data_IF_511304699798
#
_entry.id   IF_511304699798
#
_cell.length_a   1.000
_cell.length_b   1.000
_cell.length_c   1.000
_cell.angle_alpha   90.00
_cell.angle_beta   90.00
_cell.angle_gamma   90.00
#
_symmetry.space_group_name_H-M   'P 1'
#
loop_
_entity.id
_entity.type
_entity.pdbx_description
1 polymer ?
#
# COMPACT_ATOMS: atom_id res chain seq x y z
N UNK A 1 -3.49 -14.52 7.89
CA UNK A 1 -1.87 -14.99 7.60
C UNK A 1 -1.06 -13.52 8.71
N UNK A 2 -0.53 -13.58 9.29
CA UNK A 2 0.12 -12.42 9.95
C UNK A 2 1.32 -11.94 9.14
N UNK A 3 1.29 -10.61 8.71
CA UNK A 3 2.23 -9.96 8.08
C UNK A 3 3.37 -9.93 9.18
N UNK A 4 4.53 -10.46 8.66
CA UNK A 4 5.46 -10.29 9.58
C UNK A 4 6.37 -9.43 9.02
N UNK A 5 6.03 -8.10 8.73
CA UNK A 5 6.86 -6.89 8.36
C UNK A 5 7.66 -6.84 9.79
N UNK A 6 8.23 -7.38 10.39
CA UNK A 6 9.09 -6.97 11.29
C UNK A 6 10.04 -5.15 11.18
N UNK A 7 9.53 -4.82 11.86
CA UNK A 7 10.51 -3.18 11.81
C UNK A 7 11.66 -3.29 11.67
N UNK A 8 12.05 -2.36 10.41
CA UNK A 8 13.35 -2.09 10.34
C UNK A 8 13.72 -1.38 11.82
N UNK A 9 15.12 -1.95 12.34
CA UNK A 9 16.03 -1.36 13.21
C UNK A 9 16.54 0.30 12.85
N UNK A 10 15.72 1.25 13.49
CA UNK A 10 15.66 3.09 13.69
C UNK A 10 16.33 3.43 12.81
N UNK A 11 16.03 4.50 12.18
CA UNK A 11 16.62 5.73 11.45
C UNK A 11 17.89 5.96 11.91
N UNK A 12 18.74 5.09 12.16
CA UNK A 12 20.39 5.22 12.69
C UNK A 12 21.43 6.29 11.22
N UNK A 13 21.65 7.11 10.94
CA UNK A 13 22.72 7.19 10.02
C UNK A 13 24.15 6.66 10.14
N UNK A 14 24.63 5.80 9.12
CA UNK A 14 26.29 5.52 8.72
C UNK A 14 26.96 6.32 8.91
N UNK A 15 27.51 6.34 9.41
CA UNK A 15 28.78 6.63 9.48
C UNK A 15 29.97 6.32 8.52
N UNK A 16 30.52 7.26 7.43
CA UNK A 16 31.91 6.64 6.47
C UNK A 16 33.07 6.93 7.95
N UNK A 17 34.01 5.49 7.67
CA UNK A 17 35.03 5.04 8.35
C UNK A 17 36.00 6.23 8.16
N UNK A 18 35.97 6.46 6.06
CA UNK A 18 36.92 7.36 5.59
C UNK A 18 36.79 8.72 6.02
N UNK A 19 35.72 9.75 5.05
CA UNK A 19 35.39 10.95 5.74
C UNK A 19 34.44 11.22 6.79
N UNK A 20 34.45 10.84 7.66
CA UNK A 20 33.50 10.84 8.76
C UNK A 20 31.78 11.36 8.56
N UNK A 21 32.08 11.40 7.67
CA UNK A 21 30.32 11.93 6.98
C UNK A 21 29.26 10.71 7.52
N UNK A 22 28.15 11.35 7.73
CA UNK A 22 26.69 10.62 8.75
C UNK A 22 25.69 10.66 7.16
N UNK A 23 25.37 9.36 6.61
CA UNK A 23 24.66 9.42 5.86
C UNK A 23 23.45 7.93 6.02
N UNK A 24 22.29 8.43 5.18
CA UNK A 24 21.58 6.94 5.18
C UNK A 24 21.96 6.50 3.36
N UNK A 25 22.26 5.29 3.54
CA UNK A 25 22.40 4.56 2.39
C UNK A 25 21.40 4.41 1.36
N UNK A 26 21.82 4.96 -0.09
CA UNK A 26 20.89 4.65 -1.26
C UNK A 26 20.32 3.31 -1.47
N UNK A 27 21.20 2.28 -1.00
CA UNK A 27 20.90 0.84 -1.04
C UNK A 27 21.87 0.03 -0.59
N UNK A 28 21.25 -1.32 -0.47
CA UNK A 28 22.35 -2.04 -0.29
C UNK A 28 22.44 -3.34 -1.00
N UNK A 29 23.12 -4.03 -1.45
CA UNK A 29 23.47 -4.90 -2.17
C UNK A 29 24.19 -5.84 -1.44
N UNK A 30 23.91 -7.31 -1.89
CA UNK A 30 24.43 -9.04 -1.13
C UNK A 30 25.73 -8.89 -2.22
N UNK A 31 26.98 -9.05 -1.69
CA UNK A 31 27.81 -9.91 -2.15
C UNK A 31 28.33 -11.38 -1.62
N UNK A 32 28.00 -12.34 -2.24
CA UNK A 32 28.81 -13.40 -1.35
C UNK A 32 29.91 -13.47 -1.21
N UNK A 33 30.90 -13.69 0.05
CA UNK A 33 31.91 -13.06 0.24
C UNK A 33 32.52 -14.89 0.61
N UNK A 34 33.18 -15.30 -0.35
CA UNK A 34 34.01 -15.96 0.43
C UNK A 34 34.98 -15.72 1.13
N UNK A 35 34.67 -15.45 2.32
CA UNK A 35 35.55 -15.35 3.33
C UNK A 35 36.55 -17.15 3.66
N UNK A 36 37.44 -16.48 3.50
CA UNK A 36 38.68 -17.96 3.66
C UNK A 36 38.46 -18.35 4.77
N UNK A 37 38.18 -19.47 4.78
CA UNK A 37 38.30 -20.19 6.26
C UNK A 37 39.29 -20.24 7.14
N UNK A 38 38.74 -19.73 8.47
CA UNK A 38 39.51 -19.95 9.65
C UNK A 38 39.67 -21.36 9.74
N UNK A 39 40.56 -21.43 9.29
CA UNK A 39 41.46 -23.15 10.35
C UNK A 39 41.92 -22.86 11.27
N UNK A 40 41.11 -22.67 12.40
CA UNK A 40 42.06 -22.78 13.87
C UNK A 40 42.60 -23.90 13.86
N UNK A 41 43.92 -24.53 12.93
CA UNK A 41 44.91 -24.93 13.44
C UNK A 41 44.69 -25.53 15.06
N UNK A 42 43.70 -27.20 14.79
CA UNK A 42 43.90 -27.95 15.77
C UNK A 42 44.70 -28.83 14.71
N UNK A 43 46.06 -29.03 15.00
CA UNK A 43 46.80 -30.15 14.57
C UNK A 43 46.26 -31.53 13.83
N UNK A 44 46.09 -32.00 12.30
CA UNK A 44 46.22 -32.71 11.92
C UNK A 44 47.49 -33.67 12.09
N UNK A 45 47.54 -34.67 12.83
CA UNK A 45 48.43 -35.73 12.84
C UNK A 45 48.38 -36.48 11.45
N UNK A 46 49.27 -36.90 10.96
CA UNK A 46 49.67 -37.49 10.11
C UNK A 46 49.10 -38.80 10.22
N UNK A 47 48.17 -39.77 9.49
CA UNK A 47 48.16 -41.43 9.22
C UNK A 47 48.41 -41.62 8.24
N UNK A 48 49.08 -42.43 8.28
CA UNK A 48 49.46 -43.13 7.10
C UNK A 48 48.31 -44.55 7.00
N UNK A 49 47.62 -44.25 6.50
CA UNK A 49 46.54 -45.46 5.47
C UNK A 49 45.46 -44.79 4.55
N UNK A 50 45.55 -45.36 3.42
CA UNK A 50 44.81 -44.81 2.19
C UNK A 50 43.23 -45.71 2.13
N UNK A 51 42.67 -45.28 3.18
CA UNK A 51 41.27 -45.97 3.20
C UNK A 51 39.89 -44.68 4.01
N UNK A 52 40.02 -43.67 4.15
CA UNK A 52 39.69 -42.64 4.03
C UNK A 52 39.00 -41.45 3.46
N UNK A 53 38.51 -41.59 2.99
CA UNK A 53 37.26 -40.62 1.99
C UNK A 53 37.87 -39.34 2.80
N UNK A 54 37.77 -38.18 2.64
CA UNK A 54 37.58 -36.54 3.10
C UNK A 54 36.18 -36.43 2.80
N UNK A 55 36.08 -36.73 4.47
CA UNK A 55 34.29 -35.99 4.79
C UNK A 55 34.78 -35.01 4.56
N UNK A 56 34.29 -34.02 3.16
CA UNK A 56 34.36 -32.49 3.74
C UNK A 56 32.87 -32.37 4.45
N UNK A 57 33.45 -31.79 5.70
CA UNK A 57 32.45 -31.58 6.65
C UNK A 57 31.66 -30.61 6.40
N UNK A 58 30.28 -30.55 5.61
CA UNK A 58 29.14 -29.34 5.34
C UNK A 58 29.33 -28.01 6.03
N UNK A 59 29.48 -26.88 5.61
CA UNK A 59 29.99 -25.79 6.32
C UNK A 59 28.35 -25.45 7.39
N UNK A 60 29.29 -24.99 8.47
CA UNK A 60 28.16 -24.77 9.60
C UNK A 60 27.72 -23.27 9.35
N UNK A 61 28.23 -22.65 8.81
CA UNK A 61 27.11 -21.02 8.10
C UNK A 61 27.57 -20.63 6.59
N UNK A 62 26.50 -20.08 5.85
CA UNK A 62 27.33 -19.08 5.05
C UNK A 62 27.88 -17.78 4.99
N UNK A 63 28.52 -17.10 5.28
CA UNK A 63 29.04 -16.12 5.27
C UNK A 63 28.63 -15.02 4.08
N UNK A 64 28.11 -14.15 3.92
CA UNK A 64 28.48 -12.79 3.05
C UNK A 64 28.22 -11.60 3.90
N UNK A 65 28.16 -10.46 2.91
CA UNK A 65 27.57 -9.14 3.19
C UNK A 65 27.10 -8.29 2.76
N UNK A 66 26.47 -7.68 3.26
CA UNK A 66 25.89 -6.42 2.68
C UNK A 66 26.87 -5.12 2.01
N UNK A 67 26.82 -4.85 1.12
CA UNK A 67 27.34 -3.32 0.33
C UNK A 67 26.87 -2.49 0.71
N UNK A 68 27.30 -1.04 0.74
CA UNK A 68 26.73 0.14 0.71
C UNK A 68 28.01 1.17 0.02
N UNK A 69 27.60 1.85 -0.45
CA UNK A 69 29.15 3.14 -0.64
C UNK A 69 28.07 4.16 0.28
N UNK A 70 29.64 5.14 0.46
CA UNK A 70 29.60 6.55 0.83
C UNK A 70 29.52 7.60 -0.26
N UNK A 71 28.52 8.59 -0.35
CA UNK A 71 28.12 9.38 -1.43
C UNK A 71 28.63 10.61 -1.24
N UNK A 72 29.74 10.75 -0.11
CA UNK A 72 30.08 12.10 -0.24
C UNK A 72 31.89 11.39 -0.71
N UNK A 73 32.66 10.17 -0.63
CA UNK A 73 33.91 9.82 -0.64
C UNK A 73 33.81 8.12 -2.09
N UNK A 74 32.98 7.90 -2.21
CA UNK A 74 32.80 6.85 -2.90
C UNK A 74 33.26 5.18 -2.13
N UNK A 75 33.63 5.52 -0.85
CA UNK A 75 34.04 4.39 -0.19
C UNK A 75 33.02 3.13 0.02
N UNK A 76 33.31 2.30 -0.34
CA UNK A 76 32.72 0.80 -0.44
C UNK A 76 32.32 0.56 1.19
N UNK A 77 31.84 0.60 1.68
CA UNK A 77 31.39 0.26 3.50
C UNK A 77 30.51 -1.48 3.25
N UNK A 78 31.02 -2.80 4.09
CA UNK A 78 30.96 -3.67 4.27
C UNK A 78 30.14 -4.46 5.39
N UNK A 79 29.44 -4.74 5.81
CA UNK A 79 29.02 -5.50 6.82
C UNK A 79 28.81 -6.85 6.56
N UNK A 80 29.44 -7.82 7.66
CA UNK A 80 29.64 -9.06 7.31
C UNK A 80 28.39 -9.44 8.15
N UNK A 81 28.00 -10.51 7.58
CA UNK A 81 26.13 -10.88 7.68
C UNK A 81 26.71 -12.50 7.51
N UNK A 82 25.86 -13.33 8.37
CA UNK A 82 25.60 -14.50 8.08
C UNK A 82 24.04 -14.92 7.73
N UNK A 83 24.33 -15.45 6.02
CA UNK A 83 23.65 -15.37 5.07
C UNK A 83 23.05 -16.54 5.54
N UNK A 84 23.37 -17.64 6.21
CA UNK A 84 22.42 -19.11 6.74
C UNK A 84 23.33 -19.69 7.41
N UNK A 85 22.58 -20.23 8.42
CA UNK A 85 22.92 -21.29 9.94
C UNK A 85 22.58 -22.96 9.34
N UNK A 86 23.44 -23.66 9.52
CA UNK A 86 23.27 -24.86 9.23
C UNK A 86 21.78 -25.37 10.38
N UNK A 87 20.90 -25.67 10.27
CA UNK A 87 20.11 -26.32 11.34
C UNK A 87 19.53 -27.61 11.38
N UNK A 88 19.94 -28.47 12.40
CA UNK A 88 19.17 -30.23 12.35
C UNK A 88 17.78 -29.65 11.73
N UNK A 89 16.91 -30.41 11.30
CA UNK A 89 15.60 -30.62 11.25
C UNK A 89 15.37 -31.54 12.37
N UNK A 90 13.97 -30.74 12.88
CA UNK A 90 12.94 -31.70 13.96
C UNK A 90 13.28 -33.19 13.72
N UNK A 91 13.01 -33.40 12.39
CA UNK A 91 12.76 -34.95 11.96
C UNK A 91 14.69 -35.68 12.15
N UNK A 92 15.23 -35.46 11.91
CA UNK A 92 16.73 -35.59 12.17
C UNK A 92 16.75 -36.30 14.18
N UNK A 93 16.22 -34.87 14.68
CA UNK A 93 16.20 -35.32 16.19
C UNK A 93 15.42 -36.16 16.25
N UNK A 94 14.02 -36.41 15.70
CA UNK A 94 13.17 -37.69 16.00
C UNK A 94 13.82 -39.16 15.85
N UNK A 95 14.97 -38.88 14.57
CA UNK A 95 15.40 -39.98 13.93
C UNK A 95 16.77 -41.00 15.13
N UNK A 96 16.85 -39.48 15.58
CA UNK A 96 18.29 -40.03 16.65
C UNK A 96 17.53 -40.38 17.95
N UNK A 97 16.64 -39.59 18.16
CA UNK A 97 15.75 -40.28 19.44
C UNK A 97 15.44 -41.62 19.48
N UNK A 98 15.43 -42.29 17.88
CA UNK A 98 14.64 -43.64 17.73
C UNK A 98 15.73 -45.22 17.46
N UNK A 99 17.05 -44.54 17.67
CA UNK A 99 18.32 -45.46 17.39
C UNK A 99 18.59 -46.11 16.54
N UNK A 100 17.86 -45.10 15.40
CA UNK A 100 18.20 -46.48 13.67
C UNK A 100 18.98 -45.81 12.38
N UNK A 101 19.88 -45.99 12.40
CA UNK A 101 20.72 -45.39 11.22
C UNK A 101 22.25 -44.92 11.40
N UNK A 102 22.94 -45.41 11.01
CA UNK A 102 24.52 -45.45 10.55
C UNK A 102 24.39 -44.78 8.98
N UNK A 103 23.31 -45.04 8.42
CA UNK A 103 23.90 -45.20 6.76
C UNK A 103 23.40 -44.02 5.80
N UNK A 104 23.01 -43.37 6.54
CA UNK A 104 22.81 -41.64 5.63
C UNK A 104 22.90 -40.15 6.40
N UNK A 105 23.69 -39.47 5.59
CA UNK A 105 24.75 -38.57 5.96
C UNK A 105 23.21 -37.43 6.53
N UNK A 106 24.43 -36.77 7.09
CA UNK A 106 23.30 -36.07 8.24
C UNK A 106 22.62 -35.21 7.54
N UNK A 107 21.18 -34.87 7.44
CA UNK A 107 19.90 -34.26 6.87
C UNK A 107 19.97 -33.03 7.48
N UNK A 108 20.86 -32.16 6.73
CA UNK A 108 20.66 -30.64 6.87
C UNK A 108 19.70 -29.63 6.07
N UNK A 109 18.98 -28.76 6.74
CA UNK A 109 18.56 -27.84 6.37
C UNK A 109 19.05 -26.61 6.19
N UNK A 110 20.08 -25.79 5.66
CA UNK A 110 19.97 -24.11 5.28
C UNK A 110 19.00 -23.46 5.75
N UNK A 111 19.09 -23.22 6.80
CA UNK A 111 17.74 -21.67 7.17
C UNK A 111 18.43 -20.56 6.82
N UNK A 112 18.29 -19.88 5.43
CA UNK A 112 18.74 -18.98 4.86
C UNK A 112 17.87 -17.37 5.84
N UNK A 113 18.53 -16.80 6.42
CA UNK A 113 18.04 -15.72 6.92
C UNK A 113 18.51 -14.58 6.67
N UNK A 114 17.98 -14.00 5.25
CA UNK A 114 18.59 -12.57 4.33
C UNK A 114 18.01 -11.41 4.80
N UNK A 115 17.32 -11.53 6.10
CA UNK A 115 16.27 -10.26 5.80
C UNK A 115 16.47 -9.34 6.77
N UNK A 116 17.68 -8.98 7.82
CA UNK A 116 17.70 -7.96 8.18
C UNK A 116 19.35 -7.38 7.34
N UNK A 117 18.70 -6.41 7.18
CA UNK A 117 19.65 -4.72 6.22
C UNK A 117 20.40 -5.11 7.53
N UNK A 118 21.52 -3.82 7.97
CA UNK A 118 21.83 -3.37 8.84
C UNK A 118 22.09 -2.13 9.35
N UNK A 119 21.34 -1.21 7.88
CA UNK A 119 20.90 -0.18 8.34
C UNK A 119 19.49 0.25 7.26
N UNK A 120 18.85 1.08 7.53
CA UNK A 120 17.36 1.27 6.83
C UNK A 120 17.89 2.12 5.08
N UNK A 121 17.81 1.78 4.26
CA UNK A 121 17.74 2.74 3.16
C UNK A 121 16.86 3.25 2.39
N UNK A 122 16.83 3.61 1.13
CA UNK A 122 15.78 4.16 0.43
C UNK A 122 14.28 3.68 0.30
N UNK A 123 14.91 2.22 -0.60
CA UNK A 123 13.57 1.39 -0.47
C UNK A 123 12.73 1.27 1.45
N UNK A 124 13.69 1.08 2.15
CA UNK A 124 13.03 1.00 3.38
C UNK A 124 11.73 2.19 3.91
N UNK A 125 12.40 3.27 3.58
CA UNK A 125 12.19 4.87 3.94
C UNK A 125 10.98 5.03 2.75
N UNK A 126 11.18 4.82 1.91
CA UNK A 126 10.27 4.99 0.65
C UNK A 126 8.96 4.07 0.83
N UNK A 127 8.76 2.86 1.42
CA UNK A 127 7.91 1.81 1.50
C UNK A 127 7.70 2.37 2.99
N UNK A 128 7.83 2.89 4.17
CA UNK A 128 7.60 3.67 5.18
C UNK A 128 6.67 4.69 5.00
N UNK A 129 7.33 5.65 4.05
CA UNK A 129 6.74 6.89 4.25
C UNK A 129 5.46 6.96 3.24
N UNK A 130 5.36 6.09 2.16
CA UNK A 130 4.05 5.78 1.66
C UNK A 130 3.17 5.03 2.04
N UNK A 131 3.87 3.89 2.63
CA UNK A 131 2.29 2.89 3.25
C UNK A 131 1.63 4.03 4.16
N UNK A 132 2.49 5.00 5.30
CA UNK A 132 1.74 5.91 6.01
C UNK A 132 0.72 6.86 5.20
N UNK A 133 1.13 7.44 4.46
CA UNK A 133 0.09 7.95 3.58
C UNK A 133 -0.44 7.21 3.03
N UNK A 134 -0.81 6.26 2.53
CA UNK A 134 -1.52 5.42 1.62
C UNK A 134 -2.54 4.95 3.01
N UNK A 135 -1.97 5.03 4.56
CA UNK A 135 -2.89 4.37 5.55
C UNK A 135 -4.05 5.46 5.98
N UNK A 136 -2.72 7.17 6.38
CA UNK A 136 -4.09 8.28 6.33
C UNK A 136 -5.14 8.44 5.17
N UNK A 137 -4.43 8.25 4.10
CA UNK A 137 -5.73 8.15 2.92
C UNK A 137 -6.99 7.19 3.45
N UNK A 138 -6.10 5.98 3.47
CA UNK A 138 -7.48 4.49 3.74
C UNK A 138 -8.25 5.15 4.95
N UNK A 139 -7.65 6.01 6.23
CA UNK A 139 -8.26 5.95 7.27
C UNK A 139 -9.57 7.30 6.86
N UNK A 140 -9.41 7.57 6.25
CA UNK A 140 -9.96 9.46 5.74
C UNK A 140 -10.95 9.06 4.68
N UNK A 141 -10.87 7.45 4.00
CA UNK A 141 -12.05 7.58 2.93
C UNK A 141 -12.42 6.19 3.82
N UNK A 142 -12.27 5.41 4.70
CA UNK A 142 -13.26 4.47 5.78
C UNK A 142 -14.26 5.12 6.36
N UNK A 143 -14.11 6.58 6.71
CA UNK A 143 -15.37 7.26 7.34
C UNK A 143 -16.63 7.10 5.85
N UNK A 144 -16.30 6.90 4.47
CA UNK A 144 -17.30 7.38 3.36
C UNK A 144 -17.92 5.73 3.62
N UNK A 145 -18.96 5.05 4.03
CA UNK A 145 -19.43 3.98 4.11
C UNK A 145 -19.59 3.54 2.63
N UNK A 146 -18.71 3.35 1.85
CA UNK A 146 -18.53 2.94 0.33
C UNK A 146 -19.73 1.37 -0.39
N UNK A 147 -19.78 0.49 0.88
CA UNK A 147 -20.95 -0.47 0.60
C UNK A 147 -22.28 0.36 0.74
N UNK A 148 -22.69 1.40 1.18
CA UNK A 148 -24.01 1.83 0.95
C UNK A 148 -24.44 2.67 0.25
N UNK A 149 -22.76 2.86 -0.55
CA UNK A 149 -22.97 4.26 -1.70
C UNK A 149 -22.72 3.35 -2.99
N UNK A 150 -21.73 2.44 -2.95
CA UNK A 150 -21.41 2.30 -4.06
C UNK A 150 -21.85 0.71 -4.86
N UNK A 151 -22.46 -0.12 -3.76
CA UNK A 151 -22.98 -1.56 -3.71
C UNK A 151 -24.52 -0.97 -5.12
N UNK A 152 -25.65 -0.23 -4.49
CA UNK A 152 -26.63 0.41 -4.84
C UNK A 152 -26.29 0.73 -6.69
N UNK A 153 -24.98 1.32 -6.92
CA UNK A 153 -24.54 1.87 -8.24
C UNK A 153 -24.21 0.45 -8.96
N UNK A 154 -23.47 -0.33 -8.12
CA UNK A 154 -22.75 -1.59 -9.10
C UNK A 154 -24.55 -2.35 -9.37
N UNK A 155 -25.20 -2.70 -8.58
CA UNK A 155 -26.34 -3.16 -9.10
C UNK A 155 -26.93 -2.61 -9.66
N UNK A 156 -27.55 -1.06 -10.23
CA UNK A 156 -28.01 -0.43 -11.11
C UNK A 156 -26.99 -0.67 -12.63
N UNK A 157 -25.91 0.15 -12.64
CA UNK A 157 -25.24 0.31 -14.20
C UNK A 157 -24.42 -1.14 -14.58
N UNK A 158 -23.88 -1.72 -13.11
CA UNK A 158 -22.62 -3.09 -13.82
C UNK A 158 -23.40 -4.29 -13.99
N UNK A 159 -24.16 -4.91 -12.58
CA UNK A 159 -24.52 -5.55 -12.71
C UNK A 159 -26.49 -6.17 -13.17
N UNK A 160 -27.27 -4.84 -13.12
CA UNK A 160 -28.36 -4.87 -14.17
C UNK A 160 -29.29 -5.52 -12.85
N UNK A 161 -29.00 -5.98 -11.93
CA UNK A 161 -29.74 -6.03 -11.09
C UNK A 161 -31.37 -5.29 -10.31
N UNK A 162 -31.42 -4.47 -10.75
CA UNK A 162 -31.75 -2.95 -10.36
C UNK A 162 -32.40 -2.18 -11.64
N UNK A 163 -33.28 -1.48 -11.41
CA UNK A 163 -33.51 -0.27 -12.61
C UNK A 163 -33.10 0.64 -11.67
N UNK A 164 -33.74 1.58 -12.57
CA UNK A 164 -33.27 3.27 -12.26
C UNK A 164 -34.46 3.80 -11.52
N UNK A 165 -35.77 3.42 -11.60
CA UNK A 165 -36.34 3.79 -10.30
C UNK A 165 -36.02 3.29 -8.97
N UNK A 166 -35.64 2.19 -9.00
CA UNK A 166 -35.02 1.11 -7.51
C UNK A 166 -34.15 2.04 -6.97
N UNK A 167 -32.88 2.24 -7.60
CA UNK A 167 -31.48 2.89 -8.04
C UNK A 167 -32.25 3.98 -6.55
N UNK A 168 -32.71 5.21 -7.58
CA UNK A 168 -33.42 6.53 -6.84
C UNK A 168 -33.56 6.45 -6.25
N UNK A 169 -35.16 5.51 -5.82
CA UNK A 169 -35.38 5.35 -4.10
C UNK A 169 -34.34 4.88 -3.29
N UNK A 170 -33.24 4.48 -3.51
CA UNK A 170 -32.36 3.70 -3.02
C UNK A 170 -31.07 4.93 -2.05
N UNK A 171 -30.90 5.60 -3.80
CA UNK A 171 -30.17 7.23 -3.37
C UNK A 171 -30.73 7.68 -2.52
N UNK A 172 -32.06 8.34 -2.76
CA UNK A 172 -32.46 8.78 -1.73
C UNK A 172 -32.28 8.75 -0.69
N UNK A 173 -32.72 7.54 -0.37
CA UNK A 173 -32.98 6.72 1.43
C UNK A 173 -31.72 7.39 1.73
N UNK A 174 -30.82 6.88 1.30
CA UNK A 174 -29.53 6.95 1.93
C UNK A 174 -28.69 8.31 1.59
N UNK A 175 -29.14 9.30 1.14
CA UNK A 175 -28.95 10.58 1.10
C UNK A 175 -29.79 11.39 2.41
N UNK A 176 -30.86 10.98 2.60
CA UNK A 176 -31.84 10.87 3.79
C UNK A 176 -31.08 10.83 4.92
N UNK A 177 -30.49 9.68 5.06
CA UNK A 177 -29.54 8.69 6.11
C UNK A 177 -28.50 9.86 6.20
N UNK A 178 -27.42 9.90 5.47
CA UNK A 178 -26.33 10.91 5.48
C UNK A 178 -27.20 12.16 6.24
N UNK A 179 -27.68 13.08 5.33
CA UNK A 179 -28.29 14.40 5.27
C UNK A 179 -28.75 14.49 7.37
N UNK A 180 -29.48 13.18 7.62
CA UNK A 180 -30.08 13.41 9.08
C UNK A 180 -29.09 13.10 10.28
N UNK A 181 -27.88 12.22 9.59
CA UNK A 181 -26.34 12.43 10.83
C UNK A 181 -25.26 13.90 10.68
N UNK A 182 -25.59 14.65 9.33
CA UNK A 182 -25.04 15.80 9.51
C UNK A 182 -25.92 17.17 9.99
N UNK A 183 -27.04 16.89 10.32
CA UNK A 183 -27.35 18.60 10.64
C UNK A 183 -27.76 18.43 12.00
N UNK A 184 -28.01 19.61 12.54
CA UNK A 184 -28.40 19.68 14.14
C UNK A 184 -29.91 19.59 14.04
N UNK A 185 -30.99 18.81 14.71
CA UNK A 185 -32.36 19.06 14.94
C UNK A 185 -32.88 18.30 13.97
N UNK A 186 -32.49 16.88 13.23
CA UNK A 186 -33.10 16.67 12.44
C UNK A 186 -34.87 15.71 11.57
N UNK A 187 -35.39 16.01 12.79
CA UNK A 187 -36.28 16.01 12.70
C UNK A 187 -37.33 17.06 12.80
N UNK A 188 -36.92 18.23 12.45
CA UNK A 188 -37.81 19.30 12.49
C UNK A 188 -37.03 20.31 11.09
N UNK A 189 -36.28 19.75 10.31
CA UNK A 189 -36.29 20.11 9.25
C UNK A 189 -36.70 18.91 8.03
N UNK A 190 -36.83 19.38 7.12
CA UNK A 190 -37.42 18.87 5.21
C UNK A 190 -35.77 18.43 4.57
N UNK A 191 -35.73 17.57 3.87
CA UNK A 191 -34.85 17.31 3.00
C UNK A 191 -33.80 18.41 2.56
N UNK A 192 -34.99 19.51 1.98
CA UNK A 192 -34.08 20.71 1.59
C UNK A 192 -33.25 21.81 1.98
N UNK A 193 -33.93 21.67 3.26
CA UNK A 193 -33.51 22.64 4.60
C UNK A 193 -32.09 21.59 4.76
N UNK A 194 -31.88 20.19 5.28
CA UNK A 194 -30.63 19.71 5.23
C UNK A 194 -29.53 19.89 4.35
N UNK A 195 -30.27 19.60 2.81
CA UNK A 195 -29.19 19.91 2.09
C UNK A 195 -28.56 21.16 2.07
N UNK A 196 -29.32 22.37 1.98
CA UNK A 196 -28.63 23.67 2.14
C UNK A 196 -27.95 23.62 3.20
N UNK A 197 -28.23 22.76 4.50
CA UNK A 197 -27.30 22.93 5.67
C UNK A 197 -25.71 22.21 5.61
N UNK A 198 -25.58 21.26 4.68
CA UNK A 198 -24.89 20.61 4.05
C UNK A 198 -23.46 21.49 3.26
N UNK A 199 -23.23 22.88 2.84
CA UNK A 199 -22.79 24.02 2.28
C UNK A 199 -21.97 23.30 1.03
N UNK A 200 -22.71 22.77 0.34
CA UNK A 200 -22.65 21.91 -1.05
C UNK A 200 -22.13 22.94 -2.34
N UNK A 201 -21.29 22.44 -3.35
CA UNK A 201 -21.26 23.49 -3.94
C UNK A 201 -22.50 23.83 -4.98
N UNK A 202 -23.00 25.09 -5.24
CA UNK A 202 -24.37 25.31 -5.81
C UNK A 202 -24.65 24.01 -6.85
N UNK A 203 -24.28 23.77 -7.72
CA UNK A 203 -24.64 22.84 -8.81
C UNK A 203 -24.89 21.72 -8.43
N UNK A 204 -24.20 21.20 -7.16
CA UNK A 204 -24.66 19.73 -6.48
C UNK A 204 -25.77 20.28 -5.77
N UNK A 205 -26.14 20.90 -5.28
CA UNK A 205 -27.46 22.02 -4.48
C UNK A 205 -28.84 21.29 -5.31
N UNK A 206 -28.32 22.12 -6.36
CA UNK A 206 -29.25 22.29 -7.56
C UNK A 206 -29.73 20.81 -8.16
N UNK A 207 -28.28 19.82 -8.21
CA UNK A 207 -28.56 18.41 -8.62
C UNK A 207 -29.40 17.71 -7.72
N UNK A 208 -29.20 18.03 -6.70
CA UNK A 208 -29.95 16.87 -5.51
C UNK A 208 -31.38 17.61 -4.94
N UNK A 209 -31.47 18.74 -5.34
CA UNK A 209 -32.82 19.42 -5.83
C UNK A 209 -33.76 18.47 -6.88
N UNK A 210 -33.16 18.44 -7.89
CA UNK A 210 -33.58 18.19 -9.21
C UNK A 210 -34.22 16.66 -8.75
N UNK A 211 -33.07 16.15 -8.40
CA UNK A 211 -33.37 14.64 -7.90
C UNK A 211 -34.37 14.35 -6.43
N UNK A 212 -34.80 15.40 -5.67
CA UNK A 212 -35.92 15.18 -4.72
C UNK A 212 -37.15 15.76 -5.70
N UNK A 213 -37.47 16.66 -6.54
CA UNK A 213 -38.20 17.04 -7.24
C UNK A 213 -38.73 15.39 -8.45
N UNK A 214 -38.04 14.94 -8.44
CA UNK A 214 -37.93 13.92 -9.59
C UNK A 214 -39.05 12.51 -8.62
N UNK A 215 -38.01 12.18 -7.63
CA UNK A 215 -38.72 11.58 -6.39
C UNK A 215 -40.17 11.35 -5.93
N UNK A 216 -40.29 12.94 -5.83
CA UNK A 216 -41.84 13.17 -5.36
C UNK A 216 -42.78 13.31 -6.50
N UNK A 217 -42.34 13.39 -7.72
CA UNK A 217 -43.17 13.07 -9.38
C UNK A 217 -43.54 11.78 -9.11
N UNK A 218 -42.53 10.89 -9.06
CA UNK A 218 -42.99 9.51 -9.28
C UNK A 218 -43.36 8.89 -8.33
N UNK A 219 -43.25 9.14 -7.21
CA UNK A 219 -44.38 8.54 -6.20
C UNK A 219 -45.48 8.88 -5.76
N UNK A 220 -46.07 9.92 -6.54
CA UNK A 220 -47.54 10.45 -6.61
C UNK A 220 -48.61 9.95 -7.43
N UNK A 221 -47.26 10.17 -8.93
CA UNK A 221 -47.87 9.95 -10.40
C UNK A 221 -47.23 8.65 -10.74
N UNK A 222 -47.87 7.77 -12.17
CA UNK A 222 -47.86 7.20 -13.03
C UNK A 222 -46.61 7.59 -13.87
N UNK A 223 -45.37 8.15 -13.49
CA UNK A 223 -44.32 8.11 -14.40
C UNK A 223 -43.43 7.73 -14.75
N UNK A 224 -43.02 7.20 -15.87
CA UNK A 224 -42.47 6.39 -16.33
C UNK A 224 -40.94 7.38 -16.77
N UNK A 225 -39.77 6.72 -16.07
CA UNK A 225 -38.53 7.16 -16.14
C UNK A 225 -37.96 7.01 -17.81
N UNK A 226 -37.53 8.01 -18.29
CA UNK A 226 -36.48 8.03 -19.38
C UNK A 226 -34.96 7.97 -19.86
N UNK A 227 -34.20 8.49 -20.39
CA UNK A 227 -32.99 8.71 -20.40
C UNK A 227 -32.51 9.99 -19.89
N UNK A 228 -33.22 10.90 -19.86
CA UNK A 228 -32.85 12.18 -19.24
C UNK A 228 -33.04 12.47 -17.94
N UNK A 229 -33.57 11.16 -17.68
CA UNK A 229 -33.74 11.06 -16.05
C UNK A 229 -32.39 10.54 -15.32
N UNK A 230 -32.58 9.02 -16.12
CA UNK A 230 -31.41 8.25 -15.55
C UNK A 230 -30.32 8.75 -15.92
N UNK A 231 -29.61 9.94 -17.04
CA UNK A 231 -28.68 10.54 -16.81
C UNK A 231 -28.97 11.47 -16.18
N UNK A 232 -29.57 12.18 -15.19
CA UNK A 232 -29.55 13.44 -14.40
C UNK A 232 -29.50 12.62 -12.69
N UNK A 233 -29.87 11.41 -12.71
CA UNK A 233 -29.55 10.24 -11.67
C UNK A 233 -28.19 10.26 -11.45
N UNK A 234 -27.51 9.55 -12.80
CA UNK A 234 -26.26 8.98 -12.67
C UNK A 234 -25.46 10.64 -12.43
N UNK A 235 -25.65 11.47 -12.69
CA UNK A 235 -24.79 12.86 -12.79
C UNK A 235 -24.59 13.07 -11.02
N UNK A 236 -25.85 13.05 -10.86
CA UNK A 236 -25.85 13.29 -9.36
C UNK A 236 -25.57 12.63 -8.40
N UNK A 237 -25.68 11.45 -8.42
CA UNK A 237 -24.57 10.57 -7.92
C UNK A 237 -23.37 10.92 -7.99
N UNK A 238 -22.62 10.39 -9.02
CA UNK A 238 -21.63 10.65 -8.97
C UNK A 238 -20.95 11.99 -8.44
N UNK A 239 -21.24 13.19 -8.50
CA UNK A 239 -21.02 14.40 -8.39
C UNK A 239 -21.26 14.29 -6.44
N UNK A 240 -21.98 13.67 -5.83
CA UNK A 240 -22.38 13.57 -4.76
C UNK A 240 -21.32 12.31 -4.09
N UNK A 241 -20.99 11.73 -4.85
CA UNK A 241 -19.83 10.56 -4.39
C UNK A 241 -18.52 11.19 -4.28
N UNK A 242 -18.39 11.90 -5.48
CA UNK A 242 -17.60 12.92 -5.12
C UNK A 242 -16.97 14.42 -4.51
N UNK A 243 -18.56 14.90 -3.93
CA UNK A 243 -17.90 15.49 -2.98
C UNK A 243 -17.86 15.02 -1.60
N UNK A 244 -18.58 13.74 -1.17
CA UNK A 244 -17.43 12.97 -0.42
C UNK A 244 -16.26 12.82 0.27
N UNK A 245 -15.91 12.22 -1.24
CA UNK A 245 -14.21 11.89 -1.59
C UNK A 245 -13.69 12.77 -1.33
N UNK A 246 -13.77 13.77 -2.15
CA UNK A 246 -13.19 15.80 -1.36
C UNK A 246 -13.05 15.60 -0.47
N UNK A 247 -14.11 15.62 0.22
CA UNK A 247 -14.40 16.55 1.60
C UNK A 247 -13.26 15.89 2.88
N UNK A 248 -12.71 14.09 2.52
CA UNK A 248 -12.19 13.57 2.97
C UNK A 248 -10.96 13.81 2.49
N UNK A 249 -10.36 13.79 1.26
CA UNK A 249 -8.98 13.90 0.64
C UNK A 249 -8.18 14.86 0.80
N UNK A 250 -9.07 16.13 0.67
CA UNK A 250 -8.15 17.54 0.80
C UNK A 250 -7.96 18.10 2.15
N UNK A 251 -8.23 17.72 3.60
CA UNK A 251 -7.27 18.06 4.68
C UNK A 251 -5.97 17.39 4.38
N UNK A 252 -5.97 16.65 3.24
CA UNK A 252 -4.18 15.34 3.65
C UNK A 252 -3.41 16.40 2.48
N UNK A 253 -3.37 17.26 2.28
CA UNK A 253 -2.66 18.38 1.64
C UNK A 253 -1.65 17.11 0.68
N UNK A 254 -2.40 16.44 -0.13
CA UNK A 254 -1.47 15.12 -1.13
C UNK A 254 -0.78 15.97 -1.80
N UNK A 255 -0.84 17.22 -2.46
CA UNK A 255 -0.26 18.03 -3.26
C UNK A 255 1.00 18.52 -2.57
N UNK A 256 1.30 18.43 -1.07
CA UNK A 256 2.90 18.72 -0.60
C UNK A 256 2.98 17.84 0.43
N UNK A 257 4.02 16.72 -0.16
CA UNK A 257 4.33 15.62 0.38
C UNK A 257 5.63 16.22 0.63
N UNK A 258 6.01 16.24 1.74
CA UNK A 258 7.46 16.61 2.60
C UNK A 258 8.67 15.27 2.94
N UNK A 259 9.78 15.58 1.92
CA UNK A 259 10.36 14.32 2.09
C UNK A 259 11.72 14.90 3.20
N UNK A 260 11.88 14.09 4.00
CA UNK A 260 13.29 14.18 5.14
C UNK A 260 14.60 14.47 3.84
N UNK A 261 15.50 15.39 4.37
CA UNK A 261 16.26 16.08 3.97
C UNK A 261 17.69 15.29 3.92
N UNK A 262 17.76 14.00 4.57
CA UNK A 262 18.40 13.07 4.54
C UNK A 262 18.41 11.81 3.51
N UNK A 263 17.01 11.84 2.96
CA UNK A 263 16.72 11.04 1.99
C UNK A 263 16.54 11.93 0.49
N UNK A 264 16.95 12.93 0.33
CA UNK A 264 16.52 14.03 -1.00
C UNK A 264 17.02 13.14 -2.22
N UNK A 265 17.42 11.95 -2.15
CA UNK A 265 17.79 10.96 -3.45
C UNK A 265 16.24 10.34 -3.61
N UNK A 266 15.26 10.88 -2.72
CA UNK A 266 13.69 10.09 -3.18
C UNK A 266 13.22 11.09 -4.06
N UNK A 267 12.67 10.39 -5.82
CA UNK A 267 11.85 11.23 -6.12
C UNK A 267 10.49 11.00 -6.21
N UNK A 268 10.12 12.62 -5.40
CA UNK A 268 8.68 12.69 -5.28
C UNK A 268 7.61 12.33 -6.63
N UNK A 269 8.29 11.96 -7.49
CA UNK A 269 7.19 11.80 -9.03
C UNK A 269 7.03 10.25 -8.94
N UNK A 270 8.05 9.14 -8.07
CA UNK A 270 7.37 8.04 -7.66
C UNK A 270 6.61 7.70 -6.47
N UNK A 271 6.61 8.77 -5.46
CA UNK A 271 5.43 8.93 -4.44
C UNK A 271 4.25 9.28 -5.35
N UNK A 272 4.24 10.40 -6.21
CA UNK A 272 2.73 10.69 -6.45
C UNK A 272 2.27 9.67 -7.38
N UNK A 273 2.86 8.87 -7.84
CA UNK A 273 2.59 7.54 -8.88
C UNK A 273 1.74 6.63 -8.05
N UNK A 274 2.79 6.23 -6.93
CA UNK A 274 2.70 5.44 -6.31
C UNK A 274 0.87 5.41 -5.02
N UNK A 275 0.76 6.83 -4.73
CA UNK A 275 -0.48 7.60 -3.98
C UNK A 275 -1.19 7.49 -5.55
N UNK A 276 -1.32 7.70 -6.90
CA UNK A 276 -2.30 7.90 -7.24
C UNK A 276 -2.54 6.32 -8.39
N UNK A 277 -1.93 5.57 -8.06
CA UNK A 277 -2.08 4.18 -7.95
C UNK A 277 -3.12 3.34 -7.18
N UNK A 278 -2.51 3.65 -5.88
CA UNK A 278 -3.38 3.74 -4.65
C UNK A 278 -4.32 3.84 -4.62
N UNK A 279 -5.03 5.33 -4.83
CA UNK A 279 -6.26 5.67 -4.84
C UNK A 279 -7.26 5.19 -6.04
N UNK A 280 -6.69 5.33 -7.42
CA UNK A 280 -7.22 4.51 -8.23
C UNK A 280 -7.86 3.04 -7.96
N UNK A 281 -6.90 1.99 -7.32
CA UNK A 281 -7.62 0.97 -6.95
C UNK A 281 -8.02 0.74 -6.13
N UNK A 282 -8.28 1.60 -4.86
CA UNK A 282 -9.20 1.75 -4.04
C UNK A 282 -10.46 1.95 -4.57
N UNK A 283 -11.03 3.23 -4.87
CA UNK A 283 -11.33 3.86 -5.41
C UNK A 283 -12.57 3.11 -6.32
N UNK A 284 -11.67 2.84 -7.70
CA UNK A 284 -12.11 1.89 -8.62
C UNK A 284 -13.16 0.60 -7.67
N UNK A 285 -12.56 -0.48 -6.71
CA UNK A 285 -12.65 -1.61 -6.50
C UNK A 285 -14.01 -1.23 -5.42
N UNK A 286 -14.04 0.36 -5.14
CA UNK A 286 -15.35 0.24 -4.28
C UNK A 286 -16.42 1.21 -5.26
N UNK A 287 -16.03 1.91 -6.15
CA UNK A 287 -17.56 3.16 -6.62
C UNK A 287 -18.09 2.19 -7.47
N UNK A 288 -17.11 1.07 -8.40
CA UNK A 288 -18.09 0.92 -9.89
C UNK A 288 -18.42 2.13 -10.71
N UNK A 289 -18.05 2.45 -11.02
CA UNK A 289 -18.40 4.31 -11.83
C UNK A 289 -18.19 3.69 -13.44
N UNK A 290 -18.83 3.40 -14.20
CA UNK A 290 -19.08 3.97 -15.55
C UNK A 290 -18.00 4.90 -15.98
N UNK A 291 -16.96 4.08 -16.66
CA UNK A 291 -16.25 5.13 -17.45
C UNK A 291 -15.48 5.77 -16.21
N UNK A 292 -14.81 5.00 -15.23
CA UNK A 292 -14.34 5.53 -14.09
C UNK A 292 -13.57 6.62 -14.20
N UNK A 293 -12.35 6.33 -14.90
CA UNK A 293 -11.17 7.45 -15.02
C UNK A 293 -11.46 8.80 -15.60
N UNK A 294 -12.43 8.93 -17.09
CA UNK A 294 -12.96 9.95 -17.14
C UNK A 294 -14.26 10.63 -16.18
N UNK A 295 -14.62 10.15 -16.25
CA UNK A 295 -16.15 10.22 -15.55
C UNK A 295 -15.51 10.97 -13.96
N UNK A 296 -14.83 10.46 -13.10
CA UNK A 296 -14.73 10.35 -11.72
C UNK A 296 -13.20 10.74 -11.59
N UNK A 297 -11.94 9.60 -11.77
CA UNK A 297 -11.13 10.00 -11.39
C UNK A 297 -9.73 10.83 -11.52
N UNK A 298 -10.23 11.28 -13.10
CA UNK A 298 -9.07 12.14 -14.04
C UNK A 298 -9.67 13.63 -13.14
N UNK A 299 -10.77 14.09 -13.13
CA UNK A 299 -11.06 15.34 -12.19
C UNK A 299 -11.18 15.40 -11.16
N UNK A 300 -10.86 14.00 -9.84
CA UNK A 300 -10.68 14.15 -8.95
C UNK A 300 -8.78 14.23 -8.69
N UNK A 301 -8.37 13.62 -9.43
CA UNK A 301 -7.02 14.08 -9.27
C UNK A 301 -6.46 15.59 -9.55
N UNK A 302 -7.41 16.14 -10.92
CA UNK A 302 -7.23 17.43 -11.08
C UNK A 302 -7.53 18.42 -9.84
N UNK A 303 -8.82 18.45 -9.29
CA UNK A 303 -9.19 19.04 -7.80
C UNK A 303 -8.13 18.86 -6.69
N UNK A 304 -8.32 18.02 -6.57
CA UNK A 304 -6.01 17.54 -5.94
C UNK A 304 -5.29 18.28 -5.72
N UNK A 305 -4.97 18.79 -7.01
CA UNK A 305 -3.65 19.27 -7.40
C UNK A 305 -2.90 18.10 -7.58
N UNK A 306 -3.09 17.25 -8.03
CA UNK A 306 -2.38 15.79 -7.85
C UNK A 306 -1.29 16.51 -9.36
N UNK A 307 0.08 16.07 -9.22
CA UNK A 307 1.11 16.49 -10.57
C UNK A 307 0.57 15.78 -11.94
N UNK A 308 0.32 16.64 -12.82
CA UNK A 308 -0.38 16.06 -14.34
C UNK A 308 0.99 15.24 -14.75
N UNK A 309 2.14 15.19 -14.71
CA UNK A 309 3.16 14.55 -15.56
C UNK A 309 4.32 13.96 -14.74
N UNK A 310 3.22 12.58 -14.78
CA UNK A 310 4.45 11.54 -14.11
C UNK A 310 4.89 11.01 -15.53
N UNK A 311 5.67 11.63 -16.81
CA UNK A 311 6.69 10.67 -17.04
C UNK A 311 7.48 10.00 -16.32
N UNK A 312 7.17 8.68 -16.54
CA UNK A 312 8.84 8.19 -16.65
C UNK A 312 10.11 8.39 -17.04
N UNK A 313 10.88 9.25 -16.22
CA UNK A 313 12.13 9.14 -17.35
C UNK A 313 12.31 7.93 -17.57
N UNK A 314 12.31 7.06 -18.53
CA UNK A 314 12.78 5.68 -19.06
C UNK A 314 14.59 6.04 -18.84
N UNK A 315 15.59 6.43 -18.19
CA UNK A 315 16.91 6.24 -17.52
C UNK A 315 17.05 4.93 -18.85
N UNK A 316 17.59 5.19 -19.85
CA UNK A 316 18.66 4.56 -20.52
C UNK A 316 19.41 4.10 -19.89
#
# INVERSE_FOLDING_TARGET
>A
MKDNRHPSKKKEKLKCPICNSEFIPESFHIEKAHFDTVDTKGELMSFQNEEHQLHVKPFTSFKGAWITYCPECGYLIRFATEIGKKEVTEEHMRLLKRGSFEEHGELHKYIYNIQEKPFMDYSDYFIEKVDNIKNNIKKALDEINFDHWGQPYKDWKKDKTVDTFKFLIRFYTNLKDYTNTQVEDPNNKDIKQKIEELNLPSILEDLLGDILDLQNKISHDSYELGADEDELIEKAFIQFIYHLVMKQLKPLNLNTIEIETEYKFIDLNEVYYELREFLHVYLFSTLYIKDFDDNFFFPLLKMLEFPENLTISSKK
#
